data_IF_614154555729
#
_entry.id   IF_614154555729
#
_cell.length_a   1.000
_cell.length_b   1.000
_cell.length_c   1.000
_cell.angle_alpha   90.00
_cell.angle_beta   90.00
_cell.angle_gamma   90.00
#
_symmetry.space_group_name_H-M   'P 1'
#
loop_
_entity.id
_entity.type
_entity.pdbx_description
1 polymer ?
#
# COMPACT_ATOMS: atom_id res chain seq x y z
N UNK A 1 7.23 -32.47 -14.77
CA UNK A 1 7.39 -31.06 -15.54
C UNK A 1 7.80 -30.03 -15.13
N UNK A 2 9.78 -29.30 -15.43
CA UNK A 2 9.71 -28.35 -14.53
C UNK A 2 9.28 -27.09 -15.57
N UNK A 3 8.47 -26.32 -15.64
CA UNK A 3 8.10 -24.99 -16.08
C UNK A 3 9.45 -24.04 -16.16
N UNK A 4 10.03 -23.31 -17.11
CA UNK A 4 10.95 -22.90 -17.26
C UNK A 4 10.59 -21.07 -16.38
N UNK A 5 11.99 -21.18 -15.66
CA UNK A 5 11.53 -20.10 -14.47
C UNK A 5 11.33 -18.83 -14.93
N UNK A 6 11.57 -18.73 -16.06
CA UNK A 6 11.31 -17.49 -17.55
C UNK A 6 9.88 -16.84 -17.71
N UNK A 7 9.05 -18.25 -17.75
CA UNK A 7 7.64 -18.13 -18.03
C UNK A 7 6.95 -17.69 -16.39
N UNK A 8 7.58 -17.68 -15.15
CA UNK A 8 7.00 -17.82 -14.07
C UNK A 8 7.50 -16.18 -13.70
N UNK A 9 8.24 -15.65 -14.44
CA UNK A 9 8.58 -14.18 -14.15
C UNK A 9 7.64 -13.43 -14.97
N UNK A 10 7.18 -13.92 -16.13
CA UNK A 10 6.31 -12.70 -17.20
C UNK A 10 5.03 -13.30 -16.72
N UNK A 11 4.73 -14.11 -16.35
CA UNK A 11 3.15 -14.34 -15.45
C UNK A 11 3.06 -13.22 -14.56
N UNK A 12 3.82 -13.52 -13.52
CA UNK A 12 4.30 -12.72 -12.61
C UNK A 12 4.12 -11.11 -12.68
N UNK A 13 4.74 -10.66 -13.76
CA UNK A 13 4.39 -8.98 -14.13
C UNK A 13 3.56 -8.97 -14.58
N UNK A 14 2.78 -10.09 -15.43
CA UNK A 14 1.53 -9.75 -15.72
C UNK A 14 0.32 -9.90 -14.90
N UNK A 15 0.60 -10.37 -14.31
CA UNK A 15 -0.62 -10.49 -12.45
C UNK A 15 -0.15 -9.51 -11.80
N UNK A 16 0.87 -8.68 -11.77
CA UNK A 16 1.16 -7.40 -11.24
C UNK A 16 0.16 -6.00 -11.53
N UNK A 17 0.66 -6.29 -12.79
CA UNK A 17 -0.21 -4.89 -13.75
C UNK A 17 -1.68 -5.29 -13.68
N UNK A 18 -2.18 -6.53 -13.85
CA UNK A 18 -3.31 -6.61 -14.00
C UNK A 18 -3.93 -6.29 -12.13
N UNK A 19 -3.61 -6.50 -11.36
CA UNK A 19 -4.04 -6.12 -9.95
C UNK A 19 -3.93 -4.86 -9.89
N UNK A 20 -2.85 -4.19 -9.95
CA UNK A 20 -2.41 -2.72 -9.81
C UNK A 20 -3.60 -1.92 -10.90
N UNK A 21 -3.78 -2.39 -11.85
CA UNK A 21 -4.90 -1.92 -12.87
C UNK A 21 -6.55 -2.07 -12.57
N UNK A 22 -6.98 -2.96 -11.81
CA UNK A 22 -8.28 -3.06 -10.93
C UNK A 22 -7.95 -1.62 -9.68
N UNK A 23 -6.88 -2.08 -8.97
CA UNK A 23 -7.01 -1.22 -7.64
C UNK A 23 -7.05 -0.02 -8.07
N UNK A 24 -6.41 0.72 -9.15
CA UNK A 24 -6.31 2.25 -9.93
C UNK A 24 -7.73 2.31 -9.79
N UNK A 25 -8.11 1.55 -10.77
CA UNK A 25 -9.46 1.61 -11.06
C UNK A 25 -10.71 1.69 -9.98
N UNK A 26 -10.29 1.11 -8.90
CA UNK A 26 -11.88 0.64 -7.85
C UNK A 26 -11.26 1.48 -6.43
N UNK A 27 -10.32 2.25 -6.15
CA UNK A 27 -9.45 2.91 -5.01
C UNK A 27 -11.18 3.97 -4.94
N UNK A 28 -11.24 4.16 -3.61
CA UNK A 28 -11.63 5.42 -3.41
C UNK A 28 -10.85 7.17 -4.23
N UNK A 29 -11.62 7.61 -4.59
CA UNK A 29 -10.79 9.12 -5.54
C UNK A 29 -10.72 10.05 -4.56
N UNK A 30 -11.46 9.88 -3.01
CA UNK A 30 -11.24 10.57 -2.17
C UNK A 30 -10.66 10.10 -0.83
N UNK A 31 -9.97 10.82 0.01
CA UNK A 31 -9.77 10.25 1.96
C UNK A 31 -10.62 9.57 1.98
N UNK A 32 -10.50 8.36 2.52
CA UNK A 32 -11.74 7.80 3.11
C UNK A 32 -11.80 8.37 4.58
N UNK A 33 -13.13 8.64 5.53
CA UNK A 33 -13.31 9.24 6.59
C UNK A 33 -12.51 8.98 7.57
N UNK A 34 -12.24 7.64 8.05
CA UNK A 34 -12.10 6.90 9.21
C UNK A 34 -10.74 6.56 8.81
N UNK A 35 -9.81 5.47 8.79
CA UNK A 35 -8.45 5.10 8.57
C UNK A 35 -7.44 6.23 8.00
N UNK A 36 -7.73 6.66 6.85
CA UNK A 36 -7.23 7.49 6.16
C UNK A 36 -6.93 8.53 6.85
N UNK A 37 -7.47 9.41 7.62
CA UNK A 37 -7.35 10.57 8.18
C UNK A 37 -6.34 10.38 9.64
N UNK A 38 -6.51 9.27 10.13
CA UNK A 38 -6.04 8.81 11.42
C UNK A 38 -4.41 8.53 11.05
N UNK A 39 -4.44 7.78 10.13
CA UNK A 39 -3.14 7.24 9.30
C UNK A 39 -2.14 8.55 9.01
N UNK A 40 -2.83 9.48 8.42
CA UNK A 40 -2.08 11.04 8.14
C UNK A 40 -1.94 11.55 9.28
N UNK A 41 -2.37 11.73 10.26
CA UNK A 41 -2.34 12.27 11.35
C UNK A 41 -1.59 11.48 11.96
N UNK A 42 -1.37 10.38 12.73
CA UNK A 42 -0.51 9.27 13.33
C UNK A 42 0.69 9.56 12.52
N UNK A 43 1.18 9.33 11.43
CA UNK A 43 2.26 9.77 10.34
C UNK A 43 2.90 11.25 10.59
N UNK A 44 2.04 12.30 10.99
CA UNK A 44 2.71 13.35 10.86
C UNK A 44 3.45 13.42 12.68
N UNK A 45 2.42 13.15 13.55
CA UNK A 45 2.80 12.91 15.06
C UNK A 45 3.90 11.68 15.57
N UNK A 46 4.31 10.69 14.76
CA UNK A 46 4.68 9.45 14.84
C UNK A 46 3.93 8.85 16.24
N UNK A 47 2.39 8.67 16.10
CA UNK A 47 2.20 8.10 17.02
C UNK A 47 1.47 6.91 16.47
N UNK A 48 1.00 6.12 17.41
CA UNK A 48 0.57 4.43 17.10
C UNK A 48 -1.48 4.41 16.69
N UNK A 49 -1.26 4.67 15.29
CA UNK A 49 -3.31 4.46 15.05
C UNK A 49 -4.11 3.23 15.81
N UNK A 50 -3.30 1.67 15.74
CA UNK A 50 -4.02 0.84 16.63
C UNK A 50 -3.56 -0.08 17.07
N UNK A 51 -3.32 -0.43 18.34
CA UNK A 51 -2.23 -1.46 18.60
C UNK A 51 -2.29 -2.48 17.86
N UNK A 52 -1.42 -3.84 17.14
CA UNK A 52 0.26 -3.32 17.54
C UNK A 52 0.92 -1.95 16.78
N UNK A 53 0.12 -1.40 15.75
CA UNK A 53 0.62 -0.33 15.23
C UNK A 53 0.99 -1.21 13.71
N UNK A 54 0.89 0.14 13.07
CA UNK A 54 1.83 0.06 11.72
C UNK A 54 3.02 0.98 11.66
N UNK A 55 4.08 0.48 12.10
CA UNK A 55 5.35 1.25 11.79
C UNK A 55 5.75 1.47 10.97
N UNK A 56 5.93 0.68 10.05
CA UNK A 56 6.47 0.98 8.65
C UNK A 56 5.90 2.07 7.58
N UNK A 57 5.09 2.13 7.65
CA UNK A 57 3.61 2.99 7.19
C UNK A 57 3.84 4.11 7.62
N UNK A 58 3.48 4.51 8.69
CA UNK A 58 3.79 5.45 9.79
C UNK A 58 5.06 6.25 9.72
N UNK A 59 6.54 5.53 9.45
CA UNK A 59 7.95 6.03 8.85
C UNK A 59 7.70 6.54 7.50
N UNK A 60 7.23 5.78 6.89
CA UNK A 60 6.83 6.21 5.16
C UNK A 60 6.40 7.63 5.18
N UNK A 61 5.22 7.28 5.82
CA UNK A 61 3.91 8.88 5.92
C UNK A 61 4.86 10.27 6.63
N UNK A 62 5.38 10.00 7.48
CA UNK A 62 6.68 10.57 8.53
C UNK A 62 7.38 11.62 7.04
N UNK A 63 8.21 10.95 6.12
CA UNK A 63 8.99 11.88 5.08
C UNK A 63 8.34 12.21 4.68
N UNK A 64 6.76 12.14 3.85
CA UNK A 64 6.36 12.93 3.12
C UNK A 64 5.05 13.53 3.43
N UNK A 65 5.05 14.09 4.95
CA UNK A 65 4.66 14.87 5.85
C UNK A 65 5.32 15.73 6.23
N UNK A 66 6.82 15.78 6.18
CA UNK A 66 7.38 16.88 6.33
C UNK A 66 7.39 18.36 5.21
#
# INVERSE_FOLDING_TARGET
MVVDGKIHRWVGVGVFFLTLSVYIKTMAPAVSFWDCGEFIATSYILGVPHPPGSPLYVLLGRVFSL
#
